data_IF_380794353732
#
_entry.id   IF_380794353732
#
_cell.length_a   1.000
_cell.length_b   1.000
_cell.length_c   1.000
_cell.angle_alpha   90.00
_cell.angle_beta   90.00
_cell.angle_gamma   90.00
#
_symmetry.space_group_name_H-M   'P 1'
#
loop_
_entity.id
_entity.type
_entity.pdbx_description
1 polymer ?
#
# COMPACT_ATOMS: atom_id res chain seq x y z
N UNK A 1 -22.46 -5.05 -0.18
CA UNK A 1 -21.38 -5.73 0.67
C UNK A 1 -20.35 -5.58 -0.33
N UNK A 2 -19.60 -4.54 0.25
CA UNK A 2 -18.84 -4.05 -0.80
C UNK A 2 -17.09 -4.69 -0.31
N UNK A 3 -16.46 -5.46 -1.61
CA UNK A 3 -15.29 -5.74 -1.32
C UNK A 3 -13.70 -5.06 -1.30
N UNK A 4 -13.37 -4.98 -0.25
CA UNK A 4 -11.80 -3.61 -0.14
C UNK A 4 -10.96 -3.60 -1.13
N UNK A 5 -11.43 -4.86 -2.82
CA UNK A 5 -10.37 -4.36 -3.41
C UNK A 5 -10.44 -3.87 -4.79
N UNK A 6 -12.01 -3.89 -5.03
CA UNK A 6 -12.57 -3.22 -6.27
C UNK A 6 -12.97 -4.22 -7.53
N UNK A 7 -12.18 -5.31 -7.60
CA UNK A 7 -12.41 -6.51 -8.37
C UNK A 7 -12.07 -7.73 -8.06
N UNK A 8 -13.00 -8.60 -8.75
CA UNK A 8 -12.88 -10.69 -8.57
C UNK A 8 -13.26 -10.62 -9.87
N UNK A 9 -12.32 -11.56 -10.46
CA UNK A 9 -12.60 -12.41 -11.66
C UNK A 9 -12.80 -13.73 -11.17
N UNK A 10 -13.75 -14.81 -11.82
CA UNK A 10 -13.74 -15.80 -11.40
C UNK A 10 -14.49 -16.36 -12.42
N UNK A 11 -14.50 -17.66 -13.01
CA UNK A 11 -15.15 -18.02 -14.17
C UNK A 11 -14.99 -19.80 -13.91
N UNK A 12 -16.30 -20.81 -14.64
CA UNK A 12 -16.39 -21.01 -16.08
C UNK A 12 -17.70 -20.87 -16.66
N UNK A 13 -17.70 -20.39 -17.60
CA UNK A 13 -19.18 -20.05 -18.35
C UNK A 13 -19.59 -21.02 -19.20
N UNK A 14 -20.82 -20.88 -19.49
CA UNK A 14 -21.77 -21.66 -20.22
C UNK A 14 -22.84 -20.46 -20.55
N UNK A 15 -22.73 -20.46 -21.98
CA UNK A 15 -23.32 -19.64 -23.06
C UNK A 15 -24.92 -20.33 -23.09
N UNK A 16 -26.25 -19.11 -22.94
CA UNK A 16 -27.23 -19.34 -22.61
C UNK A 16 -28.12 -18.11 -21.88
N UNK A 17 -28.72 -17.35 -23.31
CA UNK A 17 -29.23 -16.09 -23.04
C UNK A 17 -28.65 -14.78 -22.61
N UNK A 18 -28.71 -13.73 -23.32
CA UNK A 18 -28.82 -12.19 -23.45
C UNK A 18 -28.49 -11.89 -22.11
N UNK A 19 -27.56 -10.65 -22.17
CA UNK A 19 -27.36 -9.28 -22.80
C UNK A 19 -25.91 -9.21 -23.13
N UNK A 20 -25.43 -9.29 -24.06
CA UNK A 20 -24.06 -8.79 -24.60
C UNK A 20 -23.82 -7.67 -23.83
N UNK A 21 -23.15 -7.59 -22.31
CA UNK A 21 -22.48 -6.63 -21.69
C UNK A 21 -20.92 -5.76 -22.73
N UNK A 22 -22.25 -4.51 -23.23
CA UNK A 22 -20.93 -3.77 -24.06
C UNK A 22 -20.04 -3.40 -23.36
N UNK A 23 -19.55 -3.77 -21.79
CA UNK A 23 -18.00 -3.87 -21.33
C UNK A 23 -17.37 -5.19 -22.12
N UNK A 24 -18.15 -6.54 -21.97
CA UNK A 24 -17.37 -7.44 -22.74
C UNK A 24 -17.25 -7.32 -23.58
N UNK A 25 -17.89 -7.06 -24.91
CA UNK A 25 -17.80 -6.74 -26.22
C UNK A 25 -16.89 -5.28 -26.52
N UNK A 26 -16.28 -4.59 -25.45
CA UNK A 26 -15.67 -3.60 -25.73
C UNK A 26 -14.29 -4.27 -24.90
N UNK A 27 -13.99 -4.78 -23.90
CA UNK A 27 -13.09 -6.01 -23.66
C UNK A 27 -12.57 -7.09 -24.66
N UNK A 28 -13.53 -7.54 -25.33
CA UNK A 28 -13.11 -8.44 -26.76
C UNK A 28 -12.53 -7.56 -27.50
N UNK A 29 -13.35 -6.74 -27.80
CA UNK A 29 -12.27 -6.11 -29.18
C UNK A 29 -11.30 -5.23 -29.14
N UNK A 30 -10.64 -4.85 -27.33
CA UNK A 30 -9.80 -4.65 -27.47
C UNK A 30 -8.76 -5.34 -27.03
N UNK A 31 -8.94 -6.36 -26.67
CA UNK A 31 -8.12 -7.91 -26.65
C UNK A 31 -7.92 -8.42 -27.49
N UNK A 32 -8.72 -8.64 -28.73
CA UNK A 32 -8.17 -9.21 -30.01
C UNK A 32 -7.30 -8.32 -30.70
N UNK A 33 -7.60 -7.12 -30.63
CA UNK A 33 -6.29 -6.28 -31.28
C UNK A 33 -5.08 -6.22 -30.40
N UNK A 34 -4.52 -6.77 -28.93
CA UNK A 34 -3.35 -6.44 -28.61
C UNK A 34 -3.24 -8.37 -27.76
N UNK A 35 -2.14 -8.85 -28.28
CA UNK A 35 -1.73 -10.09 -27.42
C UNK A 35 -2.10 -9.98 -26.08
N UNK A 36 -2.55 -11.33 -25.50
CA UNK A 36 -2.24 -11.59 -23.81
C UNK A 36 -0.79 -10.53 -23.38
N UNK A 37 -0.02 -10.55 -23.99
CA UNK A 37 0.88 -10.14 -23.04
C UNK A 37 0.87 -8.45 -23.29
N UNK A 38 0.25 -7.68 -24.16
CA UNK A 38 0.20 -6.15 -23.65
C UNK A 38 -0.81 -6.20 -22.11
N UNK A 39 -1.63 -7.27 -22.14
CA UNK A 39 -2.28 -6.73 -20.67
C UNK A 39 -1.46 -7.01 -19.45
N UNK A 40 -0.35 -7.20 -19.23
CA UNK A 40 0.82 -7.70 -18.13
C UNK A 40 2.02 -6.24 -18.74
N UNK A 41 1.95 -5.37 -19.85
CA UNK A 41 2.51 -4.45 -20.20
C UNK A 41 1.96 -3.14 -19.07
N UNK A 42 2.55 -2.99 -18.45
CA UNK A 42 2.05 -1.26 -17.66
C UNK A 42 2.62 -0.57 -18.57
N UNK A 43 3.08 -0.15 -19.62
CA UNK A 43 2.84 0.79 -20.38
C UNK A 43 1.75 0.92 -21.10
N UNK A 44 0.60 -0.42 -21.72
CA UNK A 44 -0.40 -0.69 -22.25
C UNK A 44 -1.34 -0.22 -21.73
N UNK A 45 -1.32 -0.66 -19.88
CA UNK A 45 -2.68 -0.17 -19.31
C UNK A 45 -2.44 1.36 -18.56
N UNK A 46 -1.45 1.95 -19.43
CA UNK A 46 -1.22 3.47 -18.92
C UNK A 46 -0.43 3.65 -17.71
N UNK A 47 0.06 2.76 -16.78
CA UNK A 47 1.16 3.01 -15.67
C UNK A 47 2.53 2.81 -16.42
N UNK A 48 3.03 3.96 -16.77
CA UNK A 48 4.31 4.82 -17.14
C UNK A 48 5.47 4.78 -15.82
N UNK A 49 6.24 4.27 -15.72
CA UNK A 49 6.96 4.98 -14.56
C UNK A 49 7.13 6.52 -15.22
N UNK A 50 7.08 7.40 -13.39
CA UNK A 50 7.31 8.73 -14.27
C UNK A 50 9.27 9.21 -14.42
N UNK A 51 9.92 8.70 -14.62
CA UNK A 51 11.24 8.66 -14.71
C UNK A 51 11.81 7.78 -16.29
N UNK A 52 10.66 7.25 -16.71
CA UNK A 52 10.64 6.25 -18.19
C UNK A 52 11.81 7.71 -19.27
N UNK A 53 11.14 8.50 -19.44
CA UNK A 53 11.40 9.87 -19.93
C UNK A 53 12.79 10.30 -19.03
N UNK A 54 13.29 10.27 -18.16
CA UNK A 54 14.69 11.35 -17.58
C UNK A 54 16.05 10.32 -17.69
N UNK A 55 17.00 11.09 -18.16
CA UNK A 55 18.18 10.34 -18.25
C UNK A 55 18.48 9.62 -16.59
N UNK A 56 19.15 8.12 -16.65
CA UNK A 56 20.14 7.98 -15.07
C UNK A 56 20.49 9.04 -14.25
N UNK A 57 21.41 9.86 -15.26
CA UNK A 57 21.74 11.32 -14.51
C UNK A 57 20.89 12.17 -13.78
N UNK A 58 19.51 12.03 -14.21
CA UNK A 58 18.40 13.13 -13.96
C UNK A 58 17.92 12.77 -12.83
N UNK A 59 17.51 11.21 -12.67
CA UNK A 59 17.35 10.66 -11.89
C UNK A 59 17.65 10.56 -10.86
N UNK A 60 19.34 10.09 -10.77
CA UNK A 60 20.16 10.49 -9.61
C UNK A 60 20.41 11.45 -8.96
N UNK A 61 20.40 12.45 -9.98
CA UNK A 61 20.48 13.99 -9.48
C UNK A 61 19.30 14.11 -8.47
N UNK A 62 17.76 14.16 -8.83
CA UNK A 62 17.11 14.20 -8.23
C UNK A 62 16.64 13.23 -6.90
N UNK A 63 17.00 12.73 -7.03
CA UNK A 63 17.08 11.35 -5.35
C UNK A 63 18.19 11.86 -4.54
N UNK A 64 19.42 12.46 -5.48
CA UNK A 64 20.58 13.09 -4.54
C UNK A 64 20.17 14.01 -3.54
N UNK A 65 19.37 15.30 -4.63
CA UNK A 65 19.10 16.39 -4.22
C UNK A 65 17.87 16.36 -2.65
N UNK A 66 17.09 15.07 -2.84
CA UNK A 66 16.22 14.51 -1.71
C UNK A 66 17.07 14.34 -1.00
N UNK A 67 17.49 14.35 -1.38
CA UNK A 67 18.44 12.77 0.17
C UNK A 67 19.32 14.06 0.67
N UNK A 68 19.76 14.93 0.17
CA UNK A 68 20.52 16.19 0.70
C UNK A 68 19.55 17.01 1.22
N UNK A 69 18.76 17.15 0.88
CA UNK A 69 17.37 18.16 1.39
C UNK A 69 17.01 17.30 3.04
N UNK A 70 16.88 15.55 3.01
CA UNK A 70 16.03 15.61 4.24
C UNK A 70 17.52 14.69 5.28
N UNK A 71 18.52 14.74 4.84
CA UNK A 71 19.72 14.64 5.94
C UNK A 71 19.54 15.96 6.83
N UNK A 72 19.94 15.48 8.17
CA UNK A 72 20.49 16.40 8.76
C UNK A 72 21.85 15.60 10.00
N UNK A 73 22.46 16.57 11.07
CA UNK A 73 23.30 16.23 11.23
C UNK A 73 22.68 16.48 12.72
N UNK A 74 23.08 15.06 13.65
CA UNK A 74 22.87 15.46 15.49
C UNK A 74 23.77 16.45 15.57
N UNK A 75 23.85 16.69 17.58
CA UNK A 75 25.18 17.27 17.93
C UNK A 75 25.98 16.47 18.40
N UNK A 76 25.49 15.03 18.14
CA UNK A 76 26.29 14.04 18.76
C UNK A 76 27.56 13.58 17.12
N UNK A 77 27.15 13.96 16.08
CA UNK A 77 27.82 13.94 14.72
C UNK A 77 26.66 12.54 13.84
N UNK A 78 25.45 11.74 14.39
CA UNK A 78 25.02 10.99 13.94
C UNK A 78 24.35 11.51 12.74
N UNK A 79 23.83 11.23 11.47
CA UNK A 79 22.83 11.65 10.85
C UNK A 79 21.82 10.98 10.80
N UNK A 80 20.66 12.34 11.05
CA UNK A 80 19.43 11.91 10.93
C UNK A 80 18.98 11.88 9.28
N UNK A 81 17.84 11.03 8.60
CA UNK A 81 17.18 11.29 7.43
C UNK A 81 15.89 11.20 7.55
N UNK A 82 15.50 12.17 7.24
CA UNK A 82 13.32 11.78 7.41
C UNK A 82 13.51 11.20 6.53
N UNK A 83 12.01 10.22 6.51
CA UNK A 83 11.45 9.26 6.09
C UNK A 83 10.71 9.30 4.70
N UNK A 84 11.47 8.90 3.54
CA UNK A 84 10.79 9.39 1.97
C UNK A 84 9.61 9.59 1.90
N UNK A 85 8.94 8.45 2.52
CA UNK A 85 7.72 8.23 2.34
C UNK A 85 6.55 9.27 3.05
N UNK A 86 7.08 9.67 4.66
CA UNK A 86 6.37 10.35 5.07
C UNK A 86 6.66 11.76 4.67
N UNK A 87 5.94 12.19 3.57
CA UNK A 87 5.82 13.29 3.08
C UNK A 87 5.08 14.15 4.44
N UNK A 88 4.86 15.75 4.53
CA UNK A 88 3.89 16.08 5.48
C UNK A 88 2.72 15.94 5.09
N UNK A 89 2.14 14.35 4.60
CA UNK A 89 0.92 14.32 5.38
C UNK A 89 0.42 14.51 6.46
N UNK A 90 -0.73 15.36 6.40
CA UNK A 90 -1.36 15.14 7.96
C UNK A 90 -2.02 14.16 8.37
N UNK A 91 -1.00 13.18 8.87
CA UNK A 91 -1.86 11.78 9.17
C UNK A 91 -3.38 12.47 9.90
N UNK A 92 -4.24 11.88 9.41
CA UNK A 92 -5.64 12.26 10.77
C UNK A 92 -5.46 11.32 11.68
N UNK A 93 -5.90 12.30 13.03
CA UNK A 93 -5.27 11.70 14.23
C UNK A 93 -6.26 10.84 14.23
N UNK A 94 -5.28 9.48 14.37
CA UNK A 94 -6.28 8.02 14.67
C UNK A 94 -6.55 7.62 16.07
N UNK A 95 -5.84 7.93 16.91
CA UNK A 95 -5.46 7.97 18.46
C UNK A 95 -6.71 7.45 18.83
N UNK A 96 -8.14 8.06 19.18
CA UNK A 96 -9.02 7.47 19.32
C UNK A 96 -9.82 6.26 18.71
N UNK A 97 -9.42 6.06 17.49
CA UNK A 97 -10.15 4.94 17.02
C UNK A 97 -8.79 3.56 17.21
N UNK A 98 -7.41 3.81 17.28
CA UNK A 98 -6.93 3.09 17.79
C UNK A 98 -6.99 2.52 19.36
N UNK A 99 -7.14 3.45 20.25
CA UNK A 99 -7.50 3.63 21.79
C UNK A 99 -8.67 2.63 21.57
N UNK A 100 -10.02 2.42 20.90
CA UNK A 100 -11.18 2.09 20.88
C UNK A 100 -11.08 0.66 20.27
N UNK A 101 -9.97 0.15 19.66
CA UNK A 101 -9.74 -0.77 19.28
C UNK A 101 -8.80 -1.24 19.99
N UNK A 102 -8.20 -0.94 20.90
CA UNK A 102 -7.22 -1.24 21.76
C UNK A 102 -8.24 -1.83 23.20
N UNK A 103 -9.50 -0.91 23.96
CA UNK A 103 -10.02 -1.29 24.50
C UNK A 103 -10.90 -2.75 24.30
N UNK A 104 -11.53 -2.73 22.59
CA UNK A 104 -12.26 -3.68 22.37
C UNK A 104 -11.39 -4.91 22.52
N UNK A 105 -10.52 -4.97 21.96
CA UNK A 105 -9.48 -6.45 21.87
C UNK A 105 -9.28 -6.46 22.73
N UNK A 106 -8.58 -6.05 23.86
CA UNK A 106 -8.27 -6.22 25.36
C UNK A 106 -9.83 -6.70 25.92
N UNK A 107 -10.66 -6.33 25.98
CA UNK A 107 -12.01 -6.23 26.97
C UNK A 107 -12.36 -8.55 26.26
N UNK A 108 -12.04 -8.55 24.78
CA UNK A 108 -12.46 -9.63 24.39
C UNK A 108 -10.91 -10.52 24.67
N UNK A 109 -9.73 -10.35 24.92
CA UNK A 109 -9.26 -11.37 25.45
C UNK A 109 -9.16 -11.46 27.06
N UNK A 110 -9.90 -10.64 27.85
CA UNK A 110 -9.91 -10.96 29.48
C UNK A 110 -11.01 -11.68 29.30
N UNK A 111 -12.53 -11.63 28.63
CA UNK A 111 -13.29 -12.90 28.20
C UNK A 111 -12.89 -13.88 28.00
N UNK A 112 -12.23 -13.85 26.61
CA UNK A 112 -11.35 -15.47 26.76
C UNK A 112 -10.33 -16.25 27.49
N UNK A 113 -10.05 -15.24 28.69
CA UNK A 113 -8.72 -15.32 29.51
C UNK A 113 -7.59 -15.76 29.05
N UNK A 114 -7.21 -15.09 27.89
CA UNK A 114 -5.91 -15.17 27.09
C UNK A 114 -4.87 -13.36 27.06
N UNK A 115 -5.58 -13.04 27.80
CA UNK A 115 -4.77 -11.58 28.33
C UNK A 115 -3.51 -11.89 28.92
N UNK A 116 -3.45 -12.66 30.26
CA UNK A 116 -2.35 -12.97 30.47
C UNK A 116 -1.19 -14.00 29.90
N UNK A 117 -1.44 -14.63 28.60
CA UNK A 117 -0.71 -15.17 27.69
C UNK A 117 -0.39 -14.03 26.70
N UNK A 118 -0.75 -13.36 26.43
CA UNK A 118 -0.97 -11.93 25.20
C UNK A 118 0.21 -11.43 26.02
N UNK A 119 -0.03 -10.94 27.17
CA UNK A 119 1.22 -10.11 28.06
C UNK A 119 2.51 -10.70 28.00
N UNK A 120 2.18 -12.24 28.38
CA UNK A 120 3.50 -12.34 28.39
C UNK A 120 4.38 -12.79 27.03
N UNK A 121 3.51 -12.85 25.98
CA UNK A 121 4.16 -12.43 24.42
C UNK A 121 4.70 -11.62 23.91
N UNK A 122 3.59 -10.70 24.47
CA UNK A 122 4.20 -8.75 23.89
C UNK A 122 5.49 -8.34 24.41
N UNK A 123 6.05 -8.55 25.76
CA UNK A 123 6.98 -8.46 26.79
C UNK A 123 8.62 -9.36 26.14
N UNK A 124 7.70 -10.13 25.28
CA UNK A 124 9.27 -11.01 24.67
C UNK A 124 9.17 -10.81 23.19
N UNK A 125 8.54 -9.94 22.58
CA UNK A 125 8.52 -9.58 21.04
C UNK A 125 8.77 -8.17 21.05
N UNK A 126 9.83 -7.51 20.76
CA UNK A 126 10.72 -6.98 19.91
C UNK A 126 9.75 -5.49 19.24
N UNK A 127 10.33 -4.43 19.35
CA UNK A 127 9.65 -3.08 18.86
C UNK A 127 9.61 -1.80 19.78
N UNK A 128 10.44 -1.54 20.39
CA UNK A 128 9.95 -0.31 21.14
C UNK A 128 9.86 0.70 20.12
N UNK A 129 9.17 1.15 19.17
CA UNK A 129 8.91 2.25 18.79
C UNK A 129 8.53 3.58 19.60
N UNK A 130 10.31 4.45 20.03
CA UNK A 130 9.70 5.74 20.21
C UNK A 130 9.10 6.84 19.44
N UNK A 131 8.21 7.21 19.66
CA UNK A 131 7.40 8.57 18.89
C UNK A 131 7.90 9.48 19.57
N UNK A 132 8.55 10.57 18.93
CA UNK A 132 9.04 11.92 20.07
C UNK A 132 7.77 13.25 19.04
#
# INVERSE_FOLDING_TARGET
MELKLGWVLMGKSQTTGDENSIAALVTSLLVHNQGIRNLWELEAIGIRDPFEWKSRDEIDKVVKDHLMENLRKDSEGRYEVKLPWMQDKNLPEYRDVAERRLERTTTKLKLERKYDAYIRYDVRGVVKRRYN
#
